data_IF_274472734152
#
_entry.id   IF_274472734152
#
_cell.length_a   1.000
_cell.length_b   1.000
_cell.length_c   1.000
_cell.angle_alpha   90.00
_cell.angle_beta   90.00
_cell.angle_gamma   90.00
#
_symmetry.space_group_name_H-M   'P 1'
#
loop_
_entity.id
_entity.type
_entity.pdbx_description
1 polymer ?
#
# COMPACT_ATOMS: atom_id res chain seq x y z
N UNK A 1 5.09 11.43 -22.90
CA UNK A 1 6.06 11.55 -20.92
C UNK A 1 7.21 10.77 -20.92
N UNK A 2 8.12 10.80 -19.63
CA UNK A 2 9.21 9.59 -19.33
C UNK A 2 8.91 9.06 -17.76
N UNK A 3 9.94 7.92 -17.99
CA UNK A 3 9.84 7.42 -16.89
C UNK A 3 10.07 8.61 -15.61
N UNK A 4 9.69 7.88 -14.71
CA UNK A 4 10.22 8.40 -12.96
C UNK A 4 11.46 8.06 -13.34
N UNK A 5 12.33 8.80 -12.26
CA UNK A 5 13.88 8.64 -11.76
C UNK A 5 13.93 7.19 -11.84
N UNK A 6 15.03 6.35 -11.66
CA UNK A 6 15.12 4.93 -11.39
C UNK A 6 15.45 4.48 -10.69
N UNK A 7 15.78 5.63 -9.26
CA UNK A 7 15.61 4.95 -7.89
C UNK A 7 14.49 4.94 -7.11
N UNK A 8 13.93 5.52 -8.06
CA UNK A 8 12.01 5.56 -7.30
C UNK A 8 11.15 4.83 -7.83
N UNK A 9 11.72 3.77 -8.43
CA UNK A 9 11.00 3.03 -9.48
C UNK A 9 10.51 1.67 -8.54
N UNK A 10 9.38 1.36 -8.85
CA UNK A 10 9.72 -0.22 -7.89
C UNK A 10 10.34 -1.53 -8.49
N UNK A 11 11.63 -1.83 -7.75
CA UNK A 11 12.25 -2.18 -8.72
C UNK A 11 12.98 -3.58 -7.55
N UNK A 12 12.38 -3.89 -6.40
CA UNK A 12 13.42 -4.71 -5.55
C UNK A 12 12.20 -5.21 -4.61
N UNK A 13 11.92 -6.56 -4.04
CA UNK A 13 10.74 -6.54 -3.27
C UNK A 13 11.28 -6.49 -2.20
N UNK A 14 12.74 -6.36 -1.98
CA UNK A 14 13.52 -6.25 -0.24
C UNK A 14 13.16 -5.03 -0.07
N UNK A 15 14.08 -3.98 -1.48
CA UNK A 15 13.95 -2.51 -0.99
C UNK A 15 12.71 -1.54 -0.56
N UNK A 16 11.88 -2.25 -1.26
CA UNK A 16 9.98 -1.82 -1.44
C UNK A 16 10.16 -2.12 0.56
N UNK A 17 10.68 -3.22 0.88
CA UNK A 17 9.73 -3.97 2.21
C UNK A 17 11.06 -3.32 3.32
N UNK A 18 12.29 -2.55 2.97
CA UNK A 18 12.91 -2.23 4.29
C UNK A 18 12.65 -0.73 3.84
N UNK A 19 12.03 0.11 3.04
CA UNK A 19 11.52 1.26 2.75
C UNK A 19 10.53 1.54 3.61
N UNK A 20 9.80 0.54 4.14
CA UNK A 20 8.29 0.48 4.70
C UNK A 20 8.48 0.31 6.09
N UNK A 21 9.39 -0.07 6.41
CA UNK A 21 9.75 -0.85 7.72
C UNK A 21 10.62 0.54 7.87
N UNK A 22 11.94 1.17 7.67
CA UNK A 22 12.39 1.87 7.66
C UNK A 22 12.06 3.77 7.81
N UNK A 23 11.10 3.82 6.94
CA UNK A 23 11.36 5.05 6.36
C UNK A 23 9.95 5.66 7.36
N UNK A 24 9.87 7.38 7.77
CA UNK A 24 8.51 7.57 8.63
C UNK A 24 7.27 8.09 7.57
N UNK A 25 8.02 8.17 6.47
CA UNK A 25 7.08 8.63 5.16
C UNK A 25 6.54 7.58 4.22
N UNK A 26 6.58 5.99 4.77
CA UNK A 26 6.75 5.18 3.74
C UNK A 26 5.35 4.17 4.51
N UNK A 27 4.45 4.17 4.41
CA UNK A 27 3.42 3.75 5.23
C UNK A 27 2.84 2.58 3.80
N UNK A 28 3.14 1.87 3.26
CA UNK A 28 1.93 1.75 1.90
C UNK A 28 2.15 -0.02 2.47
N UNK A 29 0.47 -0.36 2.28
CA UNK A 29 0.42 -1.51 2.68
C UNK A 29 -0.18 -2.39 1.12
N UNK A 30 0.34 -3.33 1.06
CA UNK A 30 0.31 -4.50 -0.16
C UNK A 30 -1.43 -4.29 -0.70
N UNK A 31 -1.01 -4.47 -2.08
CA UNK A 31 -1.95 -4.45 -2.94
C UNK A 31 -2.61 -6.29 -3.38
N UNK A 32 -3.72 -6.60 -3.97
CA UNK A 32 -4.23 -8.10 -3.71
C UNK A 32 -3.40 -8.55 -4.98
N UNK A 33 -3.09 -8.16 -5.83
CA UNK A 33 -1.93 -8.36 -6.97
C UNK A 33 -0.77 -9.67 -6.37
N UNK A 34 -0.51 -9.22 -5.35
CA UNK A 34 0.72 -9.85 -4.26
C UNK A 34 0.32 -11.26 -4.38
N UNK A 35 -1.20 -11.74 -4.18
CA UNK A 35 -2.07 -13.23 -3.99
C UNK A 35 -2.36 -13.59 -4.54
N UNK A 36 -2.30 -12.55 -6.02
CA UNK A 36 -3.40 -13.69 -7.40
C UNK A 36 -2.23 -14.11 -7.89
N UNK A 37 -2.88 -14.99 -9.00
CA UNK A 37 -1.73 -15.28 -10.11
C UNK A 37 -1.84 -14.41 -11.06
N UNK A 38 -0.37 -14.34 -11.89
CA UNK A 38 -0.22 -13.82 -12.92
C UNK A 38 0.96 -12.52 -12.81
N UNK A 39 2.81 -13.22 -12.44
CA UNK A 39 3.26 -12.36 -12.29
C UNK A 39 4.06 -11.76 -13.24
N UNK A 40 3.33 -11.41 -14.71
CA UNK A 40 3.75 -10.58 -15.81
C UNK A 40 4.57 -9.29 -14.64
N UNK A 41 3.49 -8.47 -13.95
CA UNK A 41 3.76 -7.36 -13.50
C UNK A 41 5.39 -7.21 -12.65
N UNK A 42 5.90 -8.25 -12.24
CA UNK A 42 7.06 -8.45 -11.45
C UNK A 42 8.22 -8.51 -12.87
N UNK A 43 7.93 -8.78 -13.87
CA UNK A 43 8.82 -8.68 -15.79
C UNK A 43 8.82 -7.57 -15.81
N UNK A 44 9.77 -7.22 -16.96
CA UNK A 44 9.51 -5.87 -17.61
C UNK A 44 9.64 -6.68 -19.03
N UNK A 45 8.64 -7.69 -19.32
CA UNK A 45 8.48 -8.46 -20.49
C UNK A 45 8.75 -7.26 -21.95
N UNK A 46 8.11 -6.38 -21.89
CA UNK A 46 8.13 -5.27 -22.85
C UNK A 46 9.60 -4.46 -22.69
N UNK A 47 10.62 -4.56 -22.38
CA UNK A 47 11.95 -4.50 -22.29
C UNK A 47 12.21 -2.86 -22.40
N UNK A 48 11.57 -2.34 -21.21
CA UNK A 48 10.94 -0.59 -21.36
C UNK A 48 12.31 0.10 -21.17
N UNK A 49 12.51 1.34 -21.08
CA UNK A 49 14.24 1.55 -20.99
C UNK A 49 13.81 2.30 -19.35
N UNK A 50 13.68 1.47 -18.47
CA UNK A 50 13.70 2.11 -17.04
C UNK A 50 14.36 2.83 -16.31
N UNK A 51 15.61 2.72 -17.71
CA UNK A 51 17.14 3.12 -17.02
C UNK A 51 18.30 2.91 -15.95
N UNK A 52 19.18 3.33 -15.29
CA UNK A 52 20.30 3.29 -14.31
C UNK A 52 20.00 3.57 -13.22
N UNK A 53 19.97 3.09 -11.98
CA UNK A 53 20.23 3.36 -10.81
C UNK A 53 21.70 4.23 -10.16
N UNK A 54 21.47 4.57 -9.24
CA UNK A 54 23.17 5.38 -8.90
C UNK A 54 23.66 4.45 -8.49
N UNK A 55 23.84 3.55 -8.03
CA UNK A 55 24.50 1.77 -8.18
C UNK A 55 25.04 1.52 -9.32
N UNK A 56 24.41 1.70 -10.65
CA UNK A 56 25.07 1.74 -11.88
C UNK A 56 24.35 -0.05 -12.12
N UNK A 57 23.69 -0.48 -11.68
CA UNK A 57 22.60 -1.33 -11.96
C UNK A 57 21.47 -0.75 -12.46
N UNK A 58 21.10 -1.63 -13.73
CA UNK A 58 19.60 -1.16 -14.60
C UNK A 58 18.86 -1.61 -13.94
N UNK A 59 17.40 -1.01 -14.10
CA UNK A 59 16.47 -1.23 -13.96
C UNK A 59 15.64 -2.35 -14.55
N UNK A 60 15.25 -2.90 -14.81
CA UNK A 60 14.47 -4.64 -15.34
C UNK A 60 13.47 -5.19 -14.30
N UNK A 61 13.96 -6.26 -14.57
CA UNK A 61 12.27 -7.13 -14.02
C UNK A 61 12.43 -7.03 -12.55
N UNK A 62 11.55 -7.09 -11.90
CA UNK A 62 11.61 -7.07 -10.39
C UNK A 62 12.54 -7.80 -9.57
N UNK A 63 13.32 -7.03 -8.84
CA UNK A 63 14.57 -8.48 -7.67
C UNK A 63 13.49 -9.04 -7.01
N UNK A 64 13.47 -10.21 -7.03
CA UNK A 64 12.70 -11.48 -6.02
C UNK A 64 13.42 -12.30 -5.08
N UNK A 65 12.81 -11.99 -3.62
CA UNK A 65 13.71 -12.77 -2.57
C UNK A 65 14.34 -13.95 -3.00
N UNK A 66 15.40 -14.50 -2.23
CA UNK A 66 16.12 -15.84 -3.05
C UNK A 66 15.79 -17.21 -2.69
N UNK A 67 14.77 -16.75 -1.74
CA UNK A 67 13.92 -18.16 -1.60
C UNK A 67 12.95 -18.45 -2.40
N UNK A 68 12.43 -17.79 -3.79
CA UNK A 68 11.15 -18.29 -4.61
C UNK A 68 12.13 -18.46 -6.22
N UNK A 69 11.48 -19.23 -6.69
CA UNK A 69 12.20 -19.31 -8.45
C UNK A 69 11.96 -18.47 -8.85
N UNK A 70 11.09 -17.87 -9.07
CA UNK A 70 10.80 -16.79 -9.85
C UNK A 70 9.33 -16.09 -9.31
N UNK A 71 8.80 -14.68 -10.34
CA UNK A 71 7.15 -14.75 -10.18
C UNK A 71 6.06 -15.85 -9.57
N UNK A 72 5.98 -16.59 -10.58
CA UNK A 72 4.48 -17.32 -10.00
C UNK A 72 4.94 -18.10 -8.67
N UNK A 73 6.13 -18.39 -8.39
CA UNK A 73 6.74 -19.30 -7.51
C UNK A 73 6.44 -18.72 -6.13
N UNK A 74 6.95 -17.04 -6.23
CA UNK A 74 6.74 -15.70 -5.17
C UNK A 74 5.42 -15.69 -5.14
N UNK A 75 4.16 -15.49 -5.97
CA UNK A 75 3.04 -15.24 -5.94
C UNK A 75 2.39 -16.40 -4.81
N UNK A 76 2.36 -17.55 -5.44
CA UNK A 76 2.06 -18.70 -4.72
C UNK A 76 1.99 -18.96 -3.58
N UNK A 77 3.30 -18.42 -2.89
CA UNK A 77 3.66 -18.78 -1.52
C UNK A 77 3.12 -17.45 -0.78
N UNK A 78 3.50 -16.18 -1.46
CA UNK A 78 2.63 -14.88 -0.70
C UNK A 78 0.91 -15.69 -0.45
N UNK A 79 0.25 -16.10 -1.45
CA UNK A 79 -0.87 -16.93 -1.05
C UNK A 79 -0.84 -17.84 -0.21
N UNK A 80 -0.40 -18.66 -0.14
CA UNK A 80 -0.13 -19.82 1.00
C UNK A 80 -0.11 -18.94 2.12
N UNK A 81 0.94 -18.06 2.46
CA UNK A 81 0.97 -17.42 3.93
C UNK A 81 0.00 -17.07 4.22
N UNK A 82 -0.82 -15.87 3.21
CA UNK A 82 -2.40 -15.24 3.64
C UNK A 82 -2.60 -16.14 4.13
N UNK A 83 -3.50 -17.65 3.38
CA UNK A 83 -4.60 -18.68 3.90
C UNK A 83 -4.06 -19.23 5.28
N UNK A 84 -2.37 -18.88 5.86
CA UNK A 84 -1.83 -19.90 6.93
C UNK A 84 -2.63 -19.73 7.97
N UNK A 85 -2.32 -20.48 8.94
CA UNK A 85 -2.92 -20.23 10.33
C UNK A 85 -2.85 -19.69 10.83
N UNK A 86 -1.89 -18.81 11.28
CA UNK A 86 -1.83 -17.90 12.18
C UNK A 86 -2.00 -16.19 11.26
N UNK A 87 -1.71 -16.38 10.03
CA UNK A 87 -2.65 -15.07 9.22
C UNK A 87 -3.98 -15.40 9.38
N UNK A 88 -4.89 -16.17 9.59
CA UNK A 88 -6.34 -16.74 9.61
C UNK A 88 -6.52 -16.22 11.13
N UNK A 89 -6.01 -16.52 11.86
CA UNK A 89 -5.90 -16.67 13.63
C UNK A 89 -5.78 -14.98 13.83
N UNK A 90 -5.73 -14.40 13.06
CA UNK A 90 -5.15 -12.61 13.34
C UNK A 90 -5.55 -11.33 12.74
N UNK A 91 -5.84 -12.37 11.73
CA UNK A 91 -6.57 -11.13 10.25
C UNK A 91 -7.60 -9.95 10.68
N UNK A 92 -8.44 -10.63 11.54
CA UNK A 92 -9.44 -9.69 11.55
C UNK A 92 -9.03 -8.43 12.97
N UNK A 93 -7.56 -8.12 13.38
CA UNK A 93 -7.17 -6.99 13.66
C UNK A 93 -6.45 -6.81 12.50
N UNK A 94 -6.52 -6.47 11.53
CA UNK A 94 -5.89 -5.65 10.56
C UNK A 94 -7.66 -5.40 9.73
N UNK A 95 -8.37 -5.95 9.58
CA UNK A 95 -9.54 -5.92 9.50
C UNK A 95 -10.29 -3.90 10.22
N UNK A 96 -9.72 -4.62 11.97
CA UNK A 96 -10.28 -3.45 12.87
C UNK A 96 -9.39 -2.64 12.44
N UNK A 97 -8.29 -2.64 12.02
CA UNK A 97 -7.32 -1.36 11.89
C UNK A 97 -7.81 -0.31 10.24
N UNK A 98 -8.07 -1.09 9.47
CA UNK A 98 -8.48 -0.70 8.32
C UNK A 98 -10.01 -0.35 8.11
N UNK A 99 -10.71 -0.69 8.45
CA UNK A 99 -12.19 -0.97 8.22
C UNK A 99 -12.74 -0.82 9.87
N UNK A 100 -12.26 -1.12 10.78
CA UNK A 100 -13.00 -1.41 12.37
C UNK A 100 -13.07 -0.39 12.85
N UNK A 101 -12.84 -0.90 14.31
CA UNK A 101 -13.27 0.02 15.33
C UNK A 101 -11.60 0.93 15.41
N UNK A 102 -10.87 0.39 15.23
CA UNK A 102 -9.84 0.92 14.92
C UNK A 102 -9.00 1.64 14.08
N UNK A 103 -9.68 2.79 13.26
CA UNK A 103 -10.03 3.09 12.26
C UNK A 103 -9.95 4.88 12.46
N UNK A 104 -10.63 4.77 13.73
CA UNK A 104 -10.86 6.45 14.00
C UNK A 104 -10.99 6.28 15.51
N UNK A 105 -10.38 7.62 15.94
CA UNK A 105 -10.92 8.01 17.33
C UNK A 105 -9.84 7.09 18.44
N UNK A 106 -9.94 7.33 19.70
CA UNK A 106 -9.09 6.74 20.56
C UNK A 106 -8.26 5.35 20.18
N UNK A 107 -9.09 4.47 19.83
CA UNK A 107 -8.84 3.12 19.88
C UNK A 107 -7.77 3.38 18.59
N UNK A 108 -7.90 3.69 17.37
CA UNK A 108 -6.34 4.77 16.54
C UNK A 108 -5.45 5.27 17.20
N UNK A 109 -5.55 6.01 17.61
CA UNK A 109 -4.55 6.93 18.36
C UNK A 109 -3.71 5.33 19.57
N UNK A 110 -4.28 4.71 20.21
CA UNK A 110 -3.95 3.62 20.95
C UNK A 110 -3.12 2.28 20.05
N UNK A 111 -3.84 2.21 18.97
CA UNK A 111 -3.00 1.77 17.67
C UNK A 111 -1.84 2.43 16.68
N UNK A 112 -1.49 3.47 16.70
CA UNK A 112 -0.66 4.70 16.20
C UNK A 112 -1.10 4.39 14.29
N UNK A 113 -2.57 4.46 14.32
CA UNK A 113 -3.81 3.81 13.31
C UNK A 113 -3.92 4.93 12.68
N UNK A 114 -3.47 6.40 12.96
CA UNK A 114 -4.21 8.23 12.78
C UNK A 114 -3.45 8.76 11.50
N UNK A 115 -4.01 8.63 10.31
CA UNK A 115 -3.89 9.51 8.93
C UNK A 115 -4.18 11.08 9.15
N UNK A 116 -3.50 11.20 7.96
CA UNK A 116 -3.92 12.74 7.87
C UNK A 116 -5.57 13.09 7.61
N UNK A 117 -5.83 14.42 8.90
CA UNK A 117 -7.67 14.12 8.65
C UNK A 117 -8.14 14.51 7.52
N UNK A 118 -7.81 14.76 6.26
CA UNK A 118 -8.32 14.74 5.03
C UNK A 118 -8.76 13.62 4.39
N UNK A 119 -7.94 12.32 4.95
CA UNK A 119 -7.54 10.86 4.21
C UNK A 119 -8.83 10.44 4.45
N UNK A 120 -10.00 10.94 5.90
CA UNK A 120 -11.56 10.45 6.06
C UNK A 120 -12.53 10.82 5.41
N UNK A 121 -13.21 9.90 4.77
CA UNK A 121 -14.64 9.85 4.28
C UNK A 121 -14.58 11.21 5.40
N UNK A 122 -16.02 12.06 5.14
CA UNK A 122 -16.71 12.95 5.83
C UNK A 122 -15.84 14.17 6.30
N UNK A 123 -14.80 13.83 6.30
CA UNK A 123 -14.17 15.54 7.12
C UNK A 123 -13.88 16.27 6.38
N UNK A 124 -14.21 16.98 4.78
CA UNK A 124 -14.86 18.22 4.51
C UNK A 124 -15.86 18.05 3.92
N UNK A 125 -16.40 18.89 4.28
CA UNK A 125 -18.06 19.27 3.06
C UNK A 125 -17.36 20.30 2.09
N UNK A 126 -17.14 19.67 1.04
CA UNK A 126 -16.17 20.44 -0.26
C UNK A 126 -17.15 21.14 -0.70
N UNK A 127 -18.99 20.83 -0.40
CA UNK A 127 -19.65 21.61 -1.18
C UNK A 127 -19.84 23.27 -0.48
N UNK A 128 -19.39 23.40 0.85
CA UNK A 128 -19.61 24.81 1.63
C UNK A 128 -18.55 25.31 1.67
N UNK A 129 -17.42 25.06 0.98
CA UNK A 129 -16.23 26.11 0.36
C UNK A 129 -16.37 26.34 -0.66
N UNK A 130 -16.22 28.39 -0.88
CA UNK A 130 -16.72 28.61 -1.84
C UNK A 130 -15.41 29.83 -2.62
N UNK A 131 -14.46 29.24 -2.00
CA UNK A 131 -12.83 29.58 -2.75
C UNK A 131 -12.88 28.45 -3.85
N UNK A 132 -12.58 28.92 -5.22
CA UNK A 132 -11.98 28.39 -5.87
C UNK A 132 -10.67 27.42 -5.94
N UNK A 133 -9.29 28.41 -5.21
CA UNK A 133 -8.54 28.10 -5.05
C UNK A 133 -8.68 26.71 -3.88
N UNK A 134 -9.09 27.30 -2.89
CA UNK A 134 -9.48 26.09 -1.78
C UNK A 134 -10.11 24.81 -2.21
N UNK A 135 -10.29 25.04 -2.78
CA UNK A 135 -11.91 23.97 -3.62
C UNK A 135 -10.36 22.76 -4.38
N UNK A 136 -9.85 23.43 -4.90
CA UNK A 136 -9.09 22.65 -5.70
C UNK A 136 -7.66 22.07 -4.91
N UNK A 137 -7.33 22.80 -4.02
CA UNK A 137 -6.18 22.01 -2.62
C UNK A 137 -6.70 20.96 -2.13
N UNK A 138 -7.94 21.13 -1.67
CA UNK A 138 -8.83 19.95 -0.89
C UNK A 138 -8.81 18.76 -2.12
N UNK A 139 -9.24 18.68 -3.25
CA UNK A 139 -9.28 17.57 -4.83
C UNK A 139 -8.12 17.31 -4.24
N UNK A 140 -7.25 18.32 -4.70
CA UNK A 140 -5.64 17.45 -4.88
C UNK A 140 -4.96 16.94 -4.31
N UNK A 141 -4.93 17.49 -3.12
CA UNK A 141 -4.97 16.58 -1.43
C UNK A 141 -5.76 14.92 -1.41
N UNK A 142 -7.07 14.98 -1.68
CA UNK A 142 -7.68 13.91 -1.33
C UNK A 142 -7.63 12.84 -2.65
N UNK A 143 -7.55 13.51 -3.79
CA UNK A 143 -6.97 11.95 -5.21
C UNK A 143 -5.38 12.03 -4.92
N UNK A 144 -4.17 12.56 -4.45
CA UNK A 144 -3.07 12.48 -4.85
C UNK A 144 -2.64 11.84 -3.54
N UNK A 145 -3.14 11.96 -2.38
CA UNK A 145 -2.25 11.85 -0.58
C UNK A 145 -2.86 10.61 0.32
N UNK A 146 -3.58 9.90 -0.38
CA UNK A 146 -4.99 8.46 -0.21
C UNK A 146 -6.34 9.27 0.64
N UNK A 147 -7.13 7.89 0.91
CA UNK A 147 -8.28 7.72 0.93
C UNK A 147 -8.83 6.25 1.37
N UNK A 148 -8.92 7.38 3.18
CA UNK A 148 -9.27 5.75 4.05
C UNK A 148 -10.28 5.20 3.52
N UNK A 149 -10.55 3.94 3.31
CA UNK A 149 -11.80 2.81 2.93
C UNK A 149 -12.67 3.54 4.22
N UNK A 150 -14.10 3.51 4.01
CA UNK A 150 -15.46 3.67 4.74
C UNK A 150 -15.17 2.49 5.89
N UNK A 151 -15.52 3.16 7.20
CA UNK A 151 -15.60 2.49 8.32
C UNK A 151 -17.00 1.61 8.32
N UNK A 152 -16.82 0.10 8.10
CA UNK A 152 -17.62 -0.81 8.22
C UNK A 152 -18.16 -1.01 9.13
N UNK A 153 -18.02 -0.82 10.82
CA UNK A 153 -18.01 -1.33 12.13
C UNK A 153 -17.46 -0.54 13.16
N UNK A 154 -18.11 -0.42 14.18
CA UNK A 154 -17.62 0.13 15.70
C UNK A 154 -17.48 -0.51 16.10
N UNK A 155 -17.20 -2.18 16.48
CA UNK A 155 -17.15 -3.06 17.67
C UNK A 155 -15.90 -3.83 17.01
N UNK A 156 -15.06 -4.73 17.87
CA UNK A 156 -14.28 -5.65 17.07
C UNK A 156 -14.57 -6.48 16.16
N UNK A 157 -14.18 -6.63 15.33
CA UNK A 157 -14.27 -7.88 14.48
C UNK A 157 -13.95 -9.14 14.61
N UNK A 158 -15.04 -10.45 14.34
CA UNK A 158 -14.48 -11.68 15.01
C UNK A 158 -13.82 -12.63 14.91
N UNK A 159 -12.83 -13.18 15.23
CA UNK A 159 -12.02 -13.99 14.85
C UNK A 159 -12.79 -15.14 13.80
N UNK A 160 -11.87 -15.80 13.07
CA UNK A 160 -12.23 -16.94 11.93
C UNK A 160 -12.34 -18.00 12.93
#
# INVERSE_FOLDING_TARGET
>A
GRFDAPARLFHAIQESWESVNNSTTDVKELIPEFYLPGGEWLVNGARLPLGVRQSGREVGDVELPPWCSGPEDFLARHRAALEAPPVSASLHHWIDLVFGHKQRGRAAEEADNVFYHLTYEGAVDVTKVTDPVEIKALETQINEFGQAPAQLFTHPHPPR
#
